data_IF_062390720529
#
_entry.id   IF_062390720529
#
_cell.length_a   1.000
_cell.length_b   1.000
_cell.length_c   1.000
_cell.angle_alpha   90.00
_cell.angle_beta   90.00
_cell.angle_gamma   90.00
#
_symmetry.space_group_name_H-M   'P 1'
#
loop_
_entity.id
_entity.type
_entity.pdbx_description
1 polymer ?
#
# COMPACT_ATOMS: atom_id res chain seq x y z
N UNK A 1 16.92 20.87 -17.06
CA UNK A 1 16.34 18.97 -16.27
C UNK A 1 15.06 19.34 -16.83
N UNK A 2 14.67 17.86 -17.30
CA UNK A 2 13.33 17.38 -17.85
C UNK A 2 12.43 17.73 -16.94
N UNK A 3 11.40 18.12 -16.81
CA UNK A 3 10.55 18.07 -15.60
C UNK A 3 9.81 16.32 -14.82
N UNK A 4 10.61 15.55 -15.51
CA UNK A 4 10.33 14.35 -15.71
C UNK A 4 11.54 13.89 -14.37
N UNK A 5 12.44 14.05 -14.51
CA UNK A 5 13.86 13.71 -14.02
C UNK A 5 13.88 14.52 -12.48
N UNK A 6 13.55 15.52 -12.89
CA UNK A 6 13.24 16.37 -11.22
C UNK A 6 12.52 15.76 -10.70
N UNK A 7 11.43 15.44 -11.12
CA UNK A 7 10.52 14.52 -10.26
C UNK A 7 11.19 13.25 -9.65
N UNK A 8 12.08 12.49 -10.88
CA UNK A 8 12.46 11.16 -10.15
C UNK A 8 13.61 11.44 -9.33
N UNK A 9 14.00 12.91 -8.90
CA UNK A 9 15.72 12.85 -8.23
C UNK A 9 14.93 13.62 -7.15
N UNK A 10 13.36 14.08 -6.89
CA UNK A 10 13.09 14.72 -5.95
C UNK A 10 12.40 13.21 -4.79
N UNK A 11 11.91 11.91 -5.89
CA UNK A 11 12.08 10.64 -5.12
C UNK A 11 13.07 9.94 -4.40
N UNK A 12 14.10 10.00 -5.11
CA UNK A 12 15.12 9.60 -4.59
C UNK A 12 15.70 10.08 -3.41
N UNK A 13 15.81 11.69 -3.70
CA UNK A 13 16.05 12.26 -2.35
C UNK A 13 15.23 12.31 -1.11
N UNK A 14 14.19 11.77 -1.57
CA UNK A 14 12.77 11.72 -0.31
C UNK A 14 12.61 13.28 -0.08
N UNK A 15 12.84 13.93 -1.36
CA UNK A 15 12.25 15.25 -0.58
C UNK A 15 10.72 15.38 -1.19
N UNK A 16 9.70 15.18 -0.12
CA UNK A 16 9.00 15.02 -0.85
C UNK A 16 8.20 16.10 -0.39
N UNK A 17 8.76 17.49 0.08
CA UNK A 17 8.00 18.51 0.91
C UNK A 17 8.10 20.02 -0.19
N UNK A 18 9.23 19.48 -0.74
CA UNK A 18 9.46 20.21 -2.19
C UNK A 18 9.06 19.56 -3.31
N UNK A 19 8.74 18.49 -3.36
CA UNK A 19 7.80 17.65 -4.54
C UNK A 19 6.27 17.55 -4.12
N UNK A 20 5.49 18.21 -3.36
CA UNK A 20 4.88 18.80 -2.94
C UNK A 20 4.09 20.20 -3.23
N UNK A 21 5.40 20.96 -3.11
CA UNK A 21 5.53 22.36 -3.48
C UNK A 21 5.17 22.57 -4.76
N UNK A 22 6.18 21.61 -5.51
CA UNK A 22 5.42 21.76 -7.18
C UNK A 22 4.85 21.35 -7.32
N UNK A 23 3.83 20.15 -7.08
CA UNK A 23 2.87 19.32 -7.49
C UNK A 23 2.05 20.70 -7.16
N UNK A 24 1.81 21.57 -6.56
CA UNK A 24 1.13 22.65 -6.01
C UNK A 24 0.87 23.76 -7.09
N UNK A 25 2.34 23.78 -7.77
CA UNK A 25 2.63 25.22 -8.64
C UNK A 25 2.36 24.65 -9.50
N UNK A 26 2.73 23.24 -10.51
CA UNK A 26 2.36 22.20 -11.46
C UNK A 26 1.42 21.32 -11.29
N UNK A 27 0.25 21.47 -11.06
CA UNK A 27 -0.19 19.73 -11.02
C UNK A 27 0.14 19.22 -11.94
N UNK A 28 0.32 19.25 -13.23
CA UNK A 28 0.63 18.55 -15.04
C UNK A 28 1.59 17.56 -14.03
N UNK A 29 2.55 17.85 -12.97
CA UNK A 29 3.75 16.74 -12.67
C UNK A 29 2.96 15.45 -12.13
N UNK A 30 2.08 15.96 -11.44
CA UNK A 30 1.21 14.85 -11.14
C UNK A 30 1.47 13.41 -12.45
N UNK A 31 1.27 13.12 -13.34
CA UNK A 31 1.30 12.56 -14.46
C UNK A 31 3.07 11.39 -14.20
N UNK A 32 3.60 12.37 -13.73
CA UNK A 32 5.42 11.46 -13.57
C UNK A 32 5.17 10.55 -12.52
N UNK A 33 4.10 10.81 -11.24
CA UNK A 33 3.93 9.87 -9.98
C UNK A 33 3.34 8.38 -10.88
N UNK A 34 1.97 8.76 -11.24
CA UNK A 34 1.17 7.84 -11.80
C UNK A 34 1.57 7.24 -12.88
N UNK A 35 2.70 7.90 -13.92
CA UNK A 35 3.71 6.65 -14.81
C UNK A 35 4.25 5.84 -13.70
N UNK A 36 5.25 5.68 -12.85
CA UNK A 36 5.50 5.31 -11.42
C UNK A 36 5.13 3.61 -11.35
N UNK A 37 3.78 4.46 -11.41
CA UNK A 37 3.03 3.17 -10.31
C UNK A 37 2.53 1.95 -11.66
N UNK A 38 2.63 2.07 -12.91
CA UNK A 38 2.21 1.21 -14.05
C UNK A 38 3.08 -0.03 -14.21
N UNK A 39 4.26 0.14 -13.60
CA UNK A 39 5.12 -0.94 -13.22
C UNK A 39 5.27 -1.86 -11.69
N UNK A 40 4.97 -2.93 -12.24
CA UNK A 40 4.83 -3.95 -10.88
C UNK A 40 5.44 -3.99 -9.91
N UNK A 41 7.15 -4.24 -10.12
CA UNK A 41 7.70 -3.84 -9.50
C UNK A 41 9.01 -2.84 -9.83
N UNK A 42 9.89 -2.90 -8.55
CA UNK A 42 10.90 -2.21 -8.58
C UNK A 42 11.44 -1.22 -7.47
N UNK A 43 11.92 -0.53 -7.31
CA UNK A 43 12.49 0.46 -6.59
C UNK A 43 11.35 1.96 -6.50
N UNK A 44 11.43 2.31 -7.62
CA UNK A 44 10.33 3.50 -8.22
C UNK A 44 9.27 3.43 -7.76
N UNK A 45 8.75 2.62 -7.69
CA UNK A 45 7.01 2.56 -7.67
C UNK A 45 6.36 2.74 -6.17
N UNK A 46 7.51 2.40 -5.00
CA UNK A 46 7.60 2.33 -4.13
C UNK A 46 7.41 4.35 -3.49
N UNK A 47 9.10 4.79 -4.54
CA UNK A 47 9.28 6.10 -4.12
C UNK A 47 7.98 6.64 -4.60
N UNK A 48 6.94 6.33 -5.89
CA UNK A 48 5.70 7.20 -6.16
C UNK A 48 4.88 6.89 -5.07
N UNK A 49 4.61 5.87 -4.96
CA UNK A 49 3.67 5.57 -3.47
C UNK A 49 3.75 6.41 -2.53
N UNK A 50 5.09 6.58 -2.02
CA UNK A 50 5.58 7.15 -0.84
C UNK A 50 5.45 8.43 -1.35
N UNK A 51 5.65 9.20 -2.11
CA UNK A 51 5.29 10.71 -2.87
C UNK A 51 4.00 10.82 -3.19
N UNK A 52 3.63 10.04 -3.36
CA UNK A 52 1.78 10.45 -3.49
C UNK A 52 1.32 10.91 -2.22
N UNK A 53 1.18 9.65 -1.29
CA UNK A 53 0.60 9.61 -0.15
C UNK A 53 1.42 11.08 0.82
N UNK A 54 2.59 11.66 0.58
CA UNK A 54 2.99 12.68 1.45
C UNK A 54 2.71 13.69 0.31
N UNK A 55 2.59 14.15 -0.85
CA UNK A 55 2.12 15.01 -1.30
C UNK A 55 0.36 14.88 -1.56
N UNK A 56 -0.55 13.94 -1.09
CA UNK A 56 -1.16 14.26 -0.41
C UNK A 56 -1.97 14.73 1.18
N UNK A 57 -0.87 14.02 1.76
CA UNK A 57 -1.01 15.03 3.01
C UNK A 57 -0.60 16.49 3.09
N UNK A 58 0.39 16.65 2.57
CA UNK A 58 0.29 18.04 2.02
C UNK A 58 -0.37 19.24 1.76
N UNK A 59 -1.09 18.36 0.69
CA UNK A 59 -2.74 19.01 0.36
C UNK A 59 -3.60 19.09 0.65
N UNK A 60 -3.51 18.11 2.07
CA UNK A 60 -4.96 18.10 2.80
C UNK A 60 -4.38 19.39 3.98
N UNK A 61 -3.25 19.77 3.90
CA UNK A 61 -2.82 20.42 5.03
C UNK A 61 -3.23 21.98 4.77
N UNK A 62 -3.17 22.29 3.14
CA UNK A 62 -3.68 23.26 2.65
C UNK A 62 -4.96 23.77 2.14
N UNK A 63 -6.23 22.49 2.59
CA UNK A 63 -7.28 22.85 2.44
C UNK A 63 -7.56 22.11 1.35
N UNK A 64 -6.77 21.37 0.34
CA UNK A 64 -7.45 20.87 -1.14
C UNK A 64 -7.62 19.56 -0.80
N UNK A 65 -8.58 19.28 0.48
CA UNK A 65 -8.92 17.74 0.01
C UNK A 65 -9.74 17.22 -1.15
N UNK A 66 -10.46 17.93 -1.52
CA UNK A 66 -11.17 17.50 -3.29
C UNK A 66 -10.02 17.17 -3.85
N UNK A 67 -8.62 18.04 -4.29
CA UNK A 67 -7.56 17.33 -5.28
C UNK A 67 -7.20 16.00 -5.05
N UNK A 68 -7.14 15.30 -3.51
CA UNK A 68 -6.84 14.23 -3.35
C UNK A 68 -7.70 13.20 -3.42
N UNK A 69 -8.76 13.71 -3.42
CA UNK A 69 -9.98 12.78 -3.85
C UNK A 69 -10.50 12.27 -5.00
N UNK A 70 -10.10 13.27 -5.84
CA UNK A 70 -9.52 13.50 -7.37
C UNK A 70 -8.41 12.55 -7.24
N UNK A 71 -7.19 12.32 -6.76
CA UNK A 71 -6.16 11.63 -6.99
C UNK A 71 -7.13 9.79 -7.07
N UNK A 72 -7.27 9.79 -5.28
CA UNK A 72 -7.98 8.17 -5.39
C UNK A 72 -8.88 7.87 -6.45
N UNK A 73 -10.15 8.96 -6.80
CA UNK A 73 -10.99 8.49 -7.83
C UNK A 73 -10.21 7.65 -9.19
N UNK A 74 -8.64 8.45 -9.72
CA UNK A 74 -7.96 8.53 -10.59
C UNK A 74 -7.61 6.67 -10.39
N UNK A 75 -7.09 6.68 -9.24
CA UNK A 75 -6.62 5.54 -8.79
C UNK A 75 -7.75 4.31 -9.14
N UNK A 76 -8.37 4.54 -8.41
CA UNK A 76 -9.54 3.55 -8.18
C UNK A 76 -10.08 3.24 -9.65
N UNK A 77 -10.20 4.23 -10.95
CA UNK A 77 -10.36 4.32 -12.16
C UNK A 77 -9.61 3.50 -13.22
N UNK A 78 -8.34 3.38 -12.64
CA UNK A 78 -7.21 2.72 -13.11
C UNK A 78 -6.88 1.39 -12.75
N UNK A 79 -7.85 1.36 -11.71
CA UNK A 79 -7.83 -0.42 -10.94
C UNK A 79 -9.02 -1.41 -11.70
N UNK A 80 -9.93 -0.47 -12.64
CA UNK A 80 -11.17 -1.26 -13.41
C UNK A 80 -10.83 -1.33 -15.14
N UNK A 81 -9.38 -0.38 -15.71
CA UNK A 81 -9.31 -0.61 -16.78
C UNK A 81 -8.74 -1.29 -17.56
N UNK A 82 -9.90 -2.34 -18.43
CA UNK A 82 -9.66 -3.09 -18.91
C UNK A 82 -8.54 -3.55 -20.18
N UNK A 83 -8.22 -2.20 -20.37
CA UNK A 83 -7.28 -1.71 -21.80
C UNK A 83 -5.92 -2.34 -21.52
N UNK A 84 -5.67 -3.31 -20.11
CA UNK A 84 -4.22 -4.18 -19.99
C UNK A 84 -3.38 -3.06 -19.26
N UNK A 85 -3.51 -1.47 -19.14
CA UNK A 85 -2.89 -0.38 -18.18
C UNK A 85 -3.01 -0.36 -16.50
N UNK A 86 -4.22 -1.59 -16.53
CA UNK A 86 -4.27 -1.53 -15.02
C UNK A 86 -3.06 -1.01 -13.89
N UNK A 87 -2.90 0.08 -13.40
CA UNK A 87 -2.05 0.32 -12.25
C UNK A 87 -1.93 -0.81 -11.44
N UNK A 88 -1.13 -1.35 -11.48
CA UNK A 88 -0.69 -2.45 -10.29
C UNK A 88 -0.02 -2.62 -9.01
N UNK A 89 -0.22 -1.41 -8.29
CA UNK A 89 0.23 -0.50 -7.43
C UNK A 89 -0.64 0.43 -7.26
N UNK A 90 -1.73 0.63 -7.96
CA UNK A 90 -3.27 1.16 -7.15
C UNK A 90 -3.47 0.89 -5.88
N UNK A 91 -3.68 -0.02 -5.24
CA UNK A 91 -4.19 -0.04 -3.64
C UNK A 91 -3.20 0.30 -2.68
N UNK A 92 -2.05 -0.28 -2.85
CA UNK A 92 -0.83 0.69 -2.14
C UNK A 92 -0.66 1.76 -2.36
N UNK A 93 -0.74 2.78 -3.45
CA UNK A 93 -0.82 3.83 -3.54
C UNK A 93 -2.03 4.43 -2.99
N UNK A 94 -2.87 3.80 -2.62
CA UNK A 94 -4.34 4.58 -1.87
C UNK A 94 -4.65 4.14 -0.88
N UNK A 95 -3.83 2.77 -0.21
CA UNK A 95 -3.51 2.58 1.22
C UNK A 95 -2.46 3.84 1.84
N UNK A 96 -1.78 3.95 1.15
CA UNK A 96 -0.31 4.83 1.74
C UNK A 96 -1.16 6.61 1.79
N UNK A 97 -2.03 6.70 0.70
CA UNK A 97 -2.54 8.12 1.16
C UNK A 97 -3.82 8.37 1.85
N UNK A 98 -4.10 7.03 2.58
CA UNK A 98 -5.49 6.73 3.50
C UNK A 98 -4.56 6.46 4.71
N UNK A 99 -3.53 5.91 4.74
CA UNK A 99 -3.05 5.80 6.40
C UNK A 99 -2.45 6.93 6.88
N UNK A 100 -2.19 8.48 5.84
CA UNK A 100 -1.49 9.52 6.10
C UNK A 100 -2.75 10.16 6.49
N UNK A 101 -3.86 10.35 6.27
CA UNK A 101 -5.23 10.95 6.67
C UNK A 101 -6.25 10.40 6.67
N UNK A 102 -6.22 9.44 7.53
CA UNK A 102 -6.97 8.16 7.84
C UNK A 102 -8.92 8.68 7.89
N UNK A 103 -9.21 9.73 9.15
CA UNK A 103 -10.16 10.31 9.54
C UNK A 103 -10.87 10.86 8.45
N UNK A 104 -9.81 11.07 6.87
CA UNK A 104 -10.14 12.02 6.06
C UNK A 104 -10.75 11.45 5.06
N UNK A 105 -10.58 10.40 4.78
CA UNK A 105 -10.57 9.37 3.44
C UNK A 105 -10.87 7.65 4.07
N UNK A 106 -11.43 7.90 5.12
CA UNK A 106 -11.82 6.31 5.46
C UNK A 106 -12.86 5.79 4.86
N UNK A 107 -13.81 6.75 4.01
CA UNK A 107 -14.92 6.01 3.26
C UNK A 107 -14.02 4.94 1.68
N UNK A 108 -12.68 5.39 1.63
CA UNK A 108 -12.20 4.75 0.06
C UNK A 108 -11.82 2.73 1.21
N UNK A 109 -11.45 3.16 1.98
CA UNK A 109 -10.69 1.70 2.30
C UNK A 109 -11.85 0.61 2.02
N UNK A 110 -13.45 0.67 2.08
CA UNK A 110 -14.13 -0.38 1.58
C UNK A 110 -14.05 -0.54 0.00
N UNK A 111 -14.30 0.86 -0.54
CA UNK A 111 -13.88 1.18 -2.03
C UNK A 111 -13.18 0.27 -2.88
N UNK A 112 -11.57 0.21 -2.01
CA UNK A 112 -10.14 -0.26 -1.98
C UNK A 112 -10.43 -1.69 -2.41
N UNK A 113 -10.83 -2.12 -0.73
CA UNK A 113 -10.90 -3.59 -0.75
C UNK A 113 -12.30 -4.46 -1.69
N UNK A 114 -13.20 -3.98 -2.39
CA UNK A 114 -14.01 -4.27 -3.39
C UNK A 114 -13.21 -4.68 -4.70
N UNK A 115 -12.07 -4.15 -4.78
CA UNK A 115 -11.01 -5.08 -5.57
C UNK A 115 -10.41 -6.02 -5.60
N UNK A 116 -10.91 -6.57 -4.76
CA UNK A 116 -10.45 -7.53 -4.50
C UNK A 116 -10.96 -8.95 -5.17
N UNK A 117 -12.05 -8.59 -6.10
CA UNK A 117 -12.92 -9.38 -6.74
C UNK A 117 -11.81 -10.32 -8.02
N UNK A 118 -10.55 -8.99 -8.21
CA UNK A 118 -9.34 -8.97 -9.05
C UNK A 118 -7.90 -9.55 -8.44
N UNK A 119 -8.10 -11.17 -8.81
CA UNK A 119 -6.41 -11.55 -7.98
C UNK A 119 -5.47 -10.68 -7.78
N UNK A 120 -5.08 -10.10 -9.43
CA UNK A 120 -4.12 -9.43 -9.41
C UNK A 120 -4.05 -8.02 -8.35
N UNK A 121 -4.99 -7.46 -8.13
CA UNK A 121 -4.72 -6.84 -6.79
C UNK A 121 -4.41 -7.03 -5.13
N UNK A 122 -4.68 -8.86 -4.91
CA UNK A 122 -4.44 -9.30 -3.79
C UNK A 122 -3.58 -8.74 -2.97
N UNK A 123 -2.06 -8.92 -3.73
CA UNK A 123 -1.23 -8.60 -2.92
C UNK A 123 -1.24 -7.26 -2.44
N UNK A 124 -1.43 -5.92 -2.87
CA UNK A 124 -1.59 -4.54 -3.13
C UNK A 124 -2.49 -4.18 -2.17
N UNK A 125 -3.76 -5.04 -2.38
CA UNK A 125 -4.94 -4.96 -1.28
C UNK A 125 -4.56 -4.92 0.32
N UNK A 126 -3.70 -6.25 0.12
CA UNK A 126 -2.85 -7.04 1.89
C UNK A 126 -2.08 -6.03 2.26
N UNK A 127 -0.98 -5.18 1.58
CA UNK A 127 -0.01 -4.11 1.93
C UNK A 127 -0.92 -3.07 2.17
N UNK A 128 -2.07 -2.35 1.30
CA UNK A 128 -3.03 -1.05 2.23
C UNK A 128 -3.45 -1.31 2.82
N UNK A 129 -4.44 -2.55 3.55
CA UNK A 129 -4.52 -3.25 4.46
C UNK A 129 -4.03 -3.22 5.91
N UNK A 130 -2.79 -3.81 5.24
CA UNK A 130 -1.81 -3.51 6.82
C UNK A 130 -1.27 -1.82 7.20
N UNK A 131 -1.10 -1.34 5.81
CA UNK A 131 -0.41 -0.01 6.61
C UNK A 131 -2.08 0.74 6.60
N UNK A 132 -2.65 0.55 6.46
CA UNK A 132 -3.80 1.76 7.18
C UNK A 132 -4.23 1.27 8.51
N UNK A 133 -3.94 -0.28 9.19
CA UNK A 133 -4.16 -0.89 9.94
C UNK A 133 -3.32 -0.81 10.98
N UNK A 134 -1.98 -0.34 10.79
CA UNK A 134 -0.59 -0.26 11.51
C UNK A 134 -1.45 1.33 12.18
N UNK A 135 -1.85 2.19 11.06
CA UNK A 135 -2.39 3.55 12.21
C UNK A 135 -3.66 3.47 12.66
N UNK A 136 -4.60 2.90 11.88
CA UNK A 136 -5.83 3.05 12.25
C UNK A 136 -6.48 1.07 12.45
N UNK A 137 -5.95 0.59 13.17
CA UNK A 137 -6.68 -0.64 13.19
C UNK A 137 -7.91 -0.93 13.12
N UNK A 138 -8.67 -0.15 13.77
CA UNK A 138 -10.60 -0.25 13.64
C UNK A 138 -10.91 -0.13 12.01
N UNK A 139 -10.21 0.65 11.17
CA UNK A 139 -10.85 0.87 10.00
C UNK A 139 -10.64 -0.57 8.62
N UNK A 140 -9.86 -0.99 9.57
CA UNK A 140 -9.31 -2.79 8.64
C UNK A 140 -10.13 -3.55 9.61
N UNK A 141 -10.63 -3.33 10.40
CA UNK A 141 -11.13 -4.73 11.43
C UNK A 141 -12.16 -5.46 10.85
N UNK A 142 -13.15 -5.09 9.82
CA UNK A 142 -14.02 -5.58 9.18
C UNK A 142 -14.02 -6.30 8.29
N UNK A 143 -12.50 -6.11 7.40
CA UNK A 143 -11.59 -6.69 6.59
C UNK A 143 -10.94 -7.63 6.90
N UNK A 144 -10.60 -8.41 8.28
CA UNK A 144 -9.71 -9.03 8.51
C UNK A 144 -9.96 -10.69 8.02
N UNK A 145 -11.55 -11.13 7.98
CA UNK A 145 -11.79 -12.36 7.14
C UNK A 145 -10.99 -12.30 5.75
N UNK A 146 -10.92 -11.41 5.23
CA UNK A 146 -10.47 -11.08 3.94
C UNK A 146 -8.78 -11.31 4.07
N UNK A 147 -8.52 -10.76 5.10
CA UNK A 147 -6.73 -10.67 5.15
C UNK A 147 -6.32 -12.49 5.45
N UNK A 148 -6.79 -12.92 6.65
CA UNK A 148 -7.00 -14.67 6.58
C UNK A 148 -7.19 -15.62 5.44
N UNK A 149 -7.87 -14.83 4.58
CA UNK A 149 -8.39 -15.85 3.65
C UNK A 149 -7.26 -15.91 2.62
N UNK A 150 -6.53 -14.87 2.83
CA UNK A 150 -4.90 -14.47 1.44
C UNK A 150 -3.80 -15.19 2.29
N UNK A 151 -4.37 -15.96 3.34
CA UNK A 151 -3.17 -16.55 3.94
C UNK A 151 -2.69 -18.24 3.22
N UNK A 152 -3.65 -18.31 2.26
CA UNK A 152 -4.17 -19.85 2.53
C UNK A 152 -3.76 -19.53 0.55
N UNK A 153 -4.03 -18.03 0.00
CA UNK A 153 -4.09 -18.06 -1.28
C UNK A 153 -2.83 -18.82 -2.21
N UNK A 154 -3.20 -19.14 -3.49
CA UNK A 154 -2.24 -20.05 -4.06
C UNK A 154 -0.81 -19.40 -4.23
N UNK A 155 -1.01 -17.85 -4.65
CA UNK A 155 0.73 -17.09 -4.62
C UNK A 155 1.13 -16.60 -3.78
N UNK A 156 2.57 -17.15 -3.02
CA UNK A 156 3.55 -16.91 -2.51
C UNK A 156 3.21 -15.23 -1.64
N UNK A 157 3.46 -14.80 -2.61
CA UNK A 157 3.78 -13.08 -2.64
C UNK A 157 2.18 -12.64 -1.90
N UNK A 158 1.15 -13.27 -2.22
CA UNK A 158 -0.10 -12.99 -1.86
C UNK A 158 -0.03 -12.83 -0.15
N UNK A 159 0.19 -14.26 0.30
CA UNK A 159 0.19 -15.15 1.45
C UNK A 159 1.71 -14.13 2.39
N UNK A 160 2.66 -14.01 2.11
CA UNK A 160 4.00 -13.11 2.65
C UNK A 160 3.02 -11.82 3.01
N UNK A 161 2.83 -11.10 2.19
CA UNK A 161 2.32 -9.76 2.05
C UNK A 161 0.72 -9.76 3.29
N UNK A 162 -0.19 -10.29 3.20
CA UNK A 162 -1.26 -10.94 4.30
C UNK A 162 -0.45 -11.15 5.52
N UNK A 163 0.22 -12.07 5.41
CA UNK A 163 1.28 -11.91 7.16
C UNK A 163 1.72 -10.84 7.21
N UNK A 164 2.63 -10.17 6.37
CA UNK A 164 3.32 -8.46 7.09
C UNK A 164 2.13 -7.66 7.44
N UNK A 165 0.40 -8.02 6.66
CA UNK A 165 -0.34 -6.85 7.10
C UNK A 165 -0.86 -7.07 8.46
N UNK A 166 -1.56 -8.61 9.05
CA UNK A 166 -1.45 -8.94 10.25
C UNK A 166 -0.20 -8.61 10.97
N UNK A 167 1.11 -8.54 10.90
CA UNK A 167 1.57 -8.49 11.92
C UNK A 167 1.84 -6.76 12.22
N UNK A 168 1.35 -5.94 11.00
CA UNK A 168 1.70 -4.43 11.25
C UNK A 168 0.23 -4.32 11.83
N UNK A 169 -0.87 -4.98 11.73
CA UNK A 169 -2.19 -4.64 12.56
C UNK A 169 -1.68 -4.66 14.44
N UNK A 170 -0.89 -5.51 14.25
CA UNK A 170 -0.78 -6.25 15.66
C UNK A 170 -1.71 -7.16 15.94
N UNK A 171 -1.97 -6.68 17.63
CA UNK A 171 -3.00 -7.36 18.72
C UNK A 171 -4.37 -7.23 17.92
N UNK A 172 -4.66 -6.28 16.93
CA UNK A 172 -6.41 -6.41 16.73
C UNK A 172 -5.99 -7.41 15.92
N UNK A 173 -5.29 -8.24 15.07
CA UNK A 173 -4.87 -9.84 14.31
C UNK A 173 -4.89 -10.99 15.48
N UNK A 174 -5.04 -10.99 17.10
CA UNK A 174 -5.09 -12.17 17.35
C UNK A 174 -5.51 -13.11 16.83
N UNK A 175 -6.70 -12.77 16.30
CA UNK A 175 -8.00 -14.09 15.80
C UNK A 175 -6.65 -14.93 14.29
N UNK A 176 -5.97 -14.16 13.83
CA UNK A 176 -5.06 -14.78 12.96
C UNK A 176 -3.97 -15.52 13.11
N UNK A 177 -4.01 -15.94 14.06
CA UNK A 177 -2.56 -16.58 14.71
C UNK A 177 -3.01 -18.15 14.28
N UNK A 178 -4.30 -18.91 14.45
CA UNK A 178 -4.06 -20.24 13.99
C UNK A 178 -3.66 -20.55 12.36
N UNK A 179 -3.72 -19.30 11.62
CA UNK A 179 -3.96 -19.08 10.09
C UNK A 179 -2.05 -19.21 9.73
N UNK A 180 -1.58 -18.19 10.61
CA UNK A 180 -0.08 -17.81 10.42
C UNK A 180 0.78 -19.42 10.77
N UNK A 181 0.56 -19.86 11.60
CA UNK A 181 1.22 -21.03 12.27
C UNK A 181 1.85 -21.79 11.17
N UNK A 182 1.32 -22.45 10.26
CA UNK A 182 1.24 -23.30 9.01
C UNK A 182 2.17 -22.75 8.14
N UNK A 183 2.44 -21.14 8.32
CA UNK A 183 2.85 -20.85 6.94
C UNK A 183 4.76 -20.59 7.32
N UNK A 184 4.96 -20.70 8.91
CA UNK A 184 5.84 -20.57 9.23
C UNK A 184 7.33 -21.72 8.76
N UNK A 185 6.75 -22.78 8.22
CA UNK A 185 7.54 -23.76 7.10
C UNK A 185 7.54 -23.19 5.75
N UNK A 186 7.45 -22.41 5.36
CA UNK A 186 7.13 -21.86 3.90
C UNK A 186 8.46 -21.54 3.98
N UNK A 187 9.42 -21.72 2.87
CA UNK A 187 10.90 -21.06 2.70
C UNK A 187 10.88 -20.55 1.48
N UNK A 188 9.66 -20.09 0.75
CA UNK A 188 9.62 -19.27 -0.40
C UNK A 188 9.80 -17.97 0.04
N UNK A 189 10.92 -17.35 -1.08
CA UNK A 189 11.52 -16.23 -0.86
C UNK A 189 10.36 -14.88 -1.62
N UNK A 190 10.11 -14.05 -1.34
CA UNK A 190 9.31 -12.78 -2.39
C UNK A 190 9.77 -11.45 -1.97
N UNK A 191 9.35 -10.78 -2.61
CA UNK A 191 10.19 -9.30 -2.57
C UNK A 191 9.46 -8.91 -1.76
N UNK A 192 9.38 -8.38 -0.64
CA UNK A 192 8.89 -7.67 0.20
C UNK A 192 9.08 -5.89 0.52
N UNK A 193 8.06 -4.72 0.81
CA UNK A 193 8.61 -3.47 0.87
C UNK A 193 8.47 -3.11 2.19
N UNK A 194 9.92 -3.06 2.91
CA UNK A 194 9.72 -2.18 4.44
C UNK A 194 10.78 -1.09 4.44
N UNK A 195 9.99 -0.14 4.11
CA UNK A 195 11.08 0.85 3.75
C UNK A 195 12.06 1.21 2.75
N UNK A 196 12.67 0.03 2.30
CA UNK A 196 12.92 -0.74 1.26
C UNK A 196 13.12 -1.85 0.56
N UNK A 197 13.14 -2.62 -0.46
CA UNK A 197 12.52 -3.90 -1.37
C UNK A 197 13.86 -4.76 -0.73
N UNK A 198 13.18 -6.15 -0.06
CA UNK A 198 14.31 -6.77 0.98
C UNK A 198 13.61 -8.40 0.37
N UNK A 199 14.33 -9.07 -0.05
CA UNK A 199 14.00 -10.80 0.10
C UNK A 199 14.08 -11.16 1.04
N UNK A 200 12.64 -11.86 1.75
CA UNK A 200 12.18 -12.58 2.60
C UNK A 200 11.17 -13.73 2.60
N UNK A 201 11.44 -14.67 3.37
CA UNK A 201 10.76 -16.05 3.13
C UNK A 201 9.36 -15.72 3.86
N UNK A 202 8.28 -16.33 3.10
CA UNK A 202 6.83 -16.45 3.83
C UNK A 202 7.01 -16.47 5.50
N UNK A 203 7.50 -18.06 5.68
CA UNK A 203 7.60 -18.45 6.80
C UNK A 203 8.48 -17.09 7.89
N UNK A 204 9.22 -16.52 6.95
CA UNK A 204 10.04 -15.53 8.09
C UNK A 204 9.16 -14.38 8.44
N UNK A 205 8.09 -13.75 7.27
CA UNK A 205 6.77 -13.15 7.37
C UNK A 205 5.99 -13.30 8.35
N UNK A 206 5.34 -14.60 8.31
CA UNK A 206 4.52 -15.21 9.10
C UNK A 206 5.29 -15.20 10.50
N UNK A 207 6.60 -15.76 11.03
CA UNK A 207 7.01 -15.58 12.21
C UNK A 207 6.93 -13.47 12.72
N UNK A 208 7.18 -13.10 11.92
CA UNK A 208 7.57 -11.72 12.72
C UNK A 208 6.33 -11.13 12.48
N UNK A 209 4.47 -11.77 11.82
CA UNK A 209 3.63 -11.24 12.03
C UNK A 209 3.19 -11.72 13.53
N UNK A 210 3.38 -13.02 14.03
CA UNK A 210 3.30 -13.71 15.45
C UNK A 210 3.99 -13.07 15.89
N UNK A 211 5.03 -12.71 16.69
CA UNK A 211 5.37 -12.13 17.13
C UNK A 211 5.00 -11.09 17.31
N UNK A 212 4.65 -9.87 16.82
CA UNK A 212 3.93 -8.39 16.88
C UNK A 212 2.84 -8.72 17.09
N UNK A 213 2.17 -9.51 16.98
CA UNK A 213 0.34 -9.87 17.58
C UNK A 213 0.81 -10.40 18.77
N UNK A 214 1.29 -11.03 19.15
CA UNK A 214 1.61 -11.71 20.71
C UNK A 214 2.08 -10.42 21.98
N UNK A 215 2.46 -9.60 21.02
CA UNK A 215 3.56 -8.41 21.86
C UNK A 215 5.04 -8.73 22.15
N UNK A 216 5.96 -9.45 21.93
CA UNK A 216 7.08 -10.42 21.76
C UNK A 216 7.96 -8.71 20.99
N UNK A 217 7.69 -7.94 20.39
CA UNK A 217 8.61 -6.96 19.63
C UNK A 217 8.04 -5.88 19.68
#
# INVERSE_FOLDING_TARGET
>A
MKLREEVESLLKEKNYEELAARVLRQPNLMKYLFRLLYHPYGESRWLAIQGLGQVSAELVKRDKVEDVREILRRLLWSMNDESGSASWSAPEAIGEIIARNPEVFKEYVSIVVHASEEEIFHRGIAWALGRIGEVRPDLVQPFMPLLREFLVHRRPEVRGYAAQALGRIGKPAAESLAELEPLRSEFVDIEVYEEQITAKTVGLLAQEAIDKIAGET
#
